data_IF_964554043931
#
_entry.id   IF_964554043931
#
_cell.length_a   1.000
_cell.length_b   1.000
_cell.length_c   1.000
_cell.angle_alpha   90.00
_cell.angle_beta   90.00
_cell.angle_gamma   90.00
#
_symmetry.space_group_name_H-M   'P 1'
#
loop_
_entity.id
_entity.type
_entity.pdbx_description
1 polymer ?
#
# COMPACT_ATOMS: atom_id res chain seq x y z
N UNK A 1 -7.00 13.72 -3.56
CA UNK A 1 -5.36 13.28 -3.68
C UNK A 1 -4.63 14.66 -3.18
N UNK A 2 -4.90 15.77 -3.82
CA UNK A 2 -3.80 16.93 -3.67
C UNK A 2 -3.43 17.40 -2.07
N UNK A 3 -4.64 17.31 -1.59
CA UNK A 3 -4.48 17.45 0.30
C UNK A 3 -3.42 16.61 1.05
N UNK A 4 -3.81 15.32 0.40
CA UNK A 4 -2.63 14.28 1.15
C UNK A 4 -1.44 14.52 0.75
N UNK A 5 -1.02 14.93 -0.29
CA UNK A 5 0.31 15.03 -0.52
C UNK A 5 0.92 16.15 -0.28
N UNK A 6 0.19 17.34 -0.16
CA UNK A 6 0.33 18.53 0.65
C UNK A 6 0.81 18.68 2.35
N UNK A 7 -0.38 18.08 2.67
CA UNK A 7 -0.33 18.21 4.30
C UNK A 7 0.96 17.32 4.71
N UNK A 8 1.22 15.88 4.21
CA UNK A 8 2.50 15.54 4.39
C UNK A 8 3.47 15.93 3.64
N UNK A 9 3.41 16.88 2.70
CA UNK A 9 4.60 17.61 2.30
C UNK A 9 5.41 16.37 1.20
N UNK A 10 4.74 15.62 0.89
CA UNK A 10 5.21 14.06 -0.13
C UNK A 10 5.67 15.21 -1.24
N UNK A 11 5.75 16.44 -1.91
CA UNK A 11 6.54 17.05 -2.60
C UNK A 11 7.81 17.14 -2.33
N UNK A 12 8.45 17.17 -1.20
CA UNK A 12 9.86 17.54 -0.45
C UNK A 12 10.31 16.36 -0.19
N UNK A 13 9.76 14.86 -0.37
CA UNK A 13 10.09 13.73 -0.38
C UNK A 13 10.84 13.12 -1.79
N UNK A 14 11.50 12.81 -1.94
CA UNK A 14 11.84 11.48 -3.22
C UNK A 14 11.41 10.10 -2.58
N UNK A 15 10.00 9.78 -3.09
CA UNK A 15 9.41 8.57 -2.88
C UNK A 15 10.71 7.44 -3.77
N UNK A 16 11.25 8.00 -5.00
CA UNK A 16 11.37 6.69 -5.77
C UNK A 16 12.65 5.53 -4.79
N UNK A 17 12.26 4.47 -4.76
CA UNK A 17 13.08 3.35 -4.32
C UNK A 17 12.59 3.50 -2.68
N UNK A 18 11.50 4.07 -2.09
CA UNK A 18 10.99 3.78 -0.95
C UNK A 18 10.55 2.49 -0.99
N UNK A 19 10.66 1.72 0.29
CA UNK A 19 9.70 1.35 1.15
C UNK A 19 8.58 1.67 1.95
N UNK A 20 7.66 1.29 1.37
CA UNK A 20 6.90 2.56 2.39
C UNK A 20 5.82 1.91 3.10
N UNK A 21 5.30 1.50 3.81
CA UNK A 21 3.87 1.34 5.18
C UNK A 21 3.21 1.59 5.34
N UNK A 22 1.79 1.22 4.89
CA UNK A 22 0.61 1.64 5.10
C UNK A 22 0.16 0.65 6.16
N UNK A 23 0.20 0.79 7.96
CA UNK A 23 0.09 0.31 8.84
C UNK A 23 -1.96 0.49 9.34
N UNK A 24 -2.88 -0.24 9.03
CA UNK A 24 -4.50 -0.23 9.31
C UNK A 24 -4.39 -0.26 10.74
N UNK A 25 -5.31 0.02 11.36
CA UNK A 25 -5.61 -0.70 12.92
C UNK A 25 -7.09 -1.02 12.62
N UNK A 26 -7.73 -1.79 13.65
CA UNK A 26 -8.87 -2.41 13.69
C UNK A 26 -10.28 -1.65 13.55
N UNK A 27 -11.21 -1.84 12.41
CA UNK A 27 -12.28 -1.19 12.13
C UNK A 27 -12.15 0.31 11.13
N UNK A 28 -10.91 0.32 10.44
CA UNK A 28 -10.57 1.70 10.25
C UNK A 28 -10.21 1.45 8.45
N UNK A 29 -10.19 1.78 7.57
CA UNK A 29 -10.41 1.75 6.37
C UNK A 29 -9.33 2.77 6.12
N UNK A 30 -8.05 1.67 5.49
CA UNK A 30 -6.29 2.27 5.10
C UNK A 30 -6.99 2.49 3.71
N UNK A 31 -7.22 1.69 2.88
CA UNK A 31 -7.60 1.79 1.41
C UNK A 31 -7.31 3.38 0.80
N UNK A 32 -7.79 4.26 1.19
CA UNK A 32 -7.53 5.79 0.35
C UNK A 32 -5.84 6.44 0.37
N UNK A 33 -5.31 5.57 1.41
CA UNK A 33 -3.46 5.77 1.23
C UNK A 33 -3.09 4.79 -0.32
N UNK A 34 -3.60 3.68 -0.59
CA UNK A 34 -3.54 2.94 -1.29
C UNK A 34 -4.08 3.52 -2.47
N UNK A 35 -4.91 3.78 -2.76
CA UNK A 35 -5.53 4.42 -3.85
C UNK A 35 -4.89 5.88 -3.80
N UNK A 36 -4.25 6.94 -3.01
CA UNK A 36 -3.34 7.91 -3.17
C UNK A 36 -1.64 7.47 -3.86
N UNK A 37 -1.57 6.29 -3.47
CA UNK A 37 0.32 6.54 -4.32
C UNK A 37 -0.37 5.72 -5.52
N UNK A 38 -1.85 4.45 -5.98
CA UNK A 38 -1.77 4.82 -7.06
C UNK A 38 -1.76 5.83 -7.94
N UNK A 39 -2.72 6.86 -7.89
CA UNK A 39 -2.61 8.32 -8.53
C UNK A 39 -1.86 8.77 -8.29
N UNK A 40 -0.96 8.99 -7.62
CA UNK A 40 0.84 9.59 -7.14
C UNK A 40 1.54 8.93 -8.74
N UNK A 41 1.43 7.69 -8.81
CA UNK A 41 2.55 6.54 -9.33
C UNK A 41 1.88 7.02 -10.83
N UNK A 42 0.31 7.60 -10.71
CA UNK A 42 0.21 7.77 -12.23
C UNK A 42 0.07 9.16 -12.76
N UNK A 43 0.38 9.62 -11.81
CA UNK A 43 0.58 11.30 -12.42
C UNK A 43 1.85 11.80 -13.14
N UNK A 44 3.40 10.94 -12.56
CA UNK A 44 4.22 11.90 -13.31
C UNK A 44 4.71 10.67 -14.34
N UNK A 45 4.51 11.40 -15.99
CA UNK A 45 4.95 10.27 -17.48
C UNK A 45 5.75 9.51 -16.70
N UNK A 46 7.08 9.39 -16.35
CA UNK A 46 8.08 8.78 -16.74
C UNK A 46 7.64 7.76 -15.21
N UNK A 47 6.87 7.96 -14.80
CA UNK A 47 6.16 6.29 -13.48
C UNK A 47 5.16 5.73 -14.22
N UNK A 48 5.45 4.61 -13.17
CA UNK A 48 4.40 3.38 -13.31
C UNK A 48 3.48 2.59 -12.39
N UNK A 49 2.73 2.09 -12.50
CA UNK A 49 2.12 0.71 -11.54
C UNK A 49 1.87 -0.49 -11.78
N UNK A 50 2.27 -1.06 -10.31
CA UNK A 50 1.98 -2.53 -10.76
C UNK A 50 1.41 -3.14 -9.02
N UNK A 51 0.14 -3.32 -9.43
CA UNK A 51 -0.73 -3.12 -8.16
C UNK A 51 -1.26 -4.60 -7.90
N UNK A 52 -0.89 -5.33 -7.08
CA UNK A 52 -1.37 -6.37 -6.02
C UNK A 52 -2.70 -6.12 -5.96
N UNK A 53 -3.64 -7.33 -5.69
CA UNK A 53 -4.65 -6.58 -5.28
C UNK A 53 -4.91 -8.50 -4.90
N UNK A 54 -5.26 -8.26 -3.15
CA UNK A 54 -5.87 -8.94 -2.48
C UNK A 54 -7.03 -8.33 -1.54
N UNK A 55 -7.49 -7.71 -1.39
CA UNK A 55 -8.46 -7.54 -0.31
C UNK A 55 -9.89 -6.44 -1.36
N UNK A 56 -9.42 -6.19 -2.92
CA UNK A 56 -10.36 -5.45 -3.61
C UNK A 56 -9.96 -5.94 -4.41
N UNK A 57 -10.78 -5.81 -5.59
CA UNK A 57 -11.42 -6.62 -7.06
C UNK A 57 -10.47 -5.23 -8.17
N UNK A 58 -10.37 -5.57 -8.94
CA UNK A 58 -10.11 -4.35 -10.29
C UNK A 58 -10.78 -3.84 -10.41
N UNK A 59 -12.35 -3.64 -10.46
CA UNK A 59 -13.74 -2.93 -10.33
C UNK A 59 -13.75 -2.24 -9.35
N UNK A 60 -13.37 -2.64 -7.99
CA UNK A 60 -13.14 -1.73 -7.08
C UNK A 60 -12.39 -0.29 -7.25
N UNK A 61 -11.01 -0.83 -7.67
CA UNK A 61 -10.06 -0.09 -7.76
C UNK A 61 -10.57 1.00 -8.79
N UNK A 62 -10.57 0.50 -10.17
CA UNK A 62 -11.24 1.57 -11.37
C UNK A 62 -12.57 2.38 -10.95
N UNK A 63 -13.89 1.87 -10.01
CA UNK A 63 -14.44 2.78 -9.64
C UNK A 63 -13.91 3.90 -8.88
N UNK A 64 -13.37 3.50 -7.74
CA UNK A 64 -12.83 4.37 -6.81
C UNK A 64 -11.63 5.49 -7.50
N UNK A 65 -10.74 5.10 -8.69
CA UNK A 65 -10.39 5.87 -9.36
C UNK A 65 -10.44 6.71 -9.93
N UNK A 66 -11.58 6.24 -10.71
CA UNK A 66 -12.98 7.42 -11.51
C UNK A 66 -13.06 8.34 -10.46
N UNK A 67 -13.50 8.39 -9.85
CA UNK A 67 -13.65 9.55 -8.38
C UNK A 67 -12.72 10.08 -8.20
N UNK A 68 -11.38 9.31 -7.90
CA UNK A 68 -9.79 10.43 -7.48
C UNK A 68 -9.56 10.73 -8.39
N UNK A 69 -9.65 10.59 -9.48
CA UNK A 69 -9.37 11.83 -11.17
C UNK A 69 -8.33 10.59 -11.83
N UNK A 70 -8.27 9.31 -11.40
CA UNK A 70 -7.31 8.23 -12.45
C UNK A 70 -8.01 7.16 -12.93
N UNK A 71 -7.56 6.78 -14.04
CA UNK A 71 -8.57 5.64 -14.46
C UNK A 71 -7.14 4.88 -15.45
N UNK A 72 -7.90 3.06 -14.37
CA UNK A 72 -7.06 2.14 -14.85
C UNK A 72 -6.99 1.55 -16.28
N UNK A 73 -7.98 1.64 -16.83
CA UNK A 73 -8.57 0.87 -17.98
C UNK A 73 -7.94 1.72 -18.88
N UNK A 74 -7.97 3.22 -19.53
CA UNK A 74 -7.28 4.03 -19.81
C UNK A 74 -5.74 4.02 -19.96
N UNK A 75 -4.90 3.55 -18.63
CA UNK A 75 -3.59 3.67 -18.67
C UNK A 75 -3.02 2.28 -18.19
N UNK A 76 -3.79 1.19 -19.00
CA UNK A 76 -2.95 -0.13 -19.08
C UNK A 76 -1.68 -0.11 -19.85
N UNK A 77 -1.16 0.41 -19.95
CA UNK A 77 0.42 0.61 -21.07
C UNK A 77 1.02 1.09 -19.76
N UNK A 78 0.71 1.77 -18.38
CA UNK A 78 1.49 2.16 -17.29
C UNK A 78 1.00 1.68 -16.27
N UNK A 79 0.08 0.89 -16.14
CA UNK A 79 -0.87 -0.12 -15.27
C UNK A 79 -1.15 -1.55 -15.27
N UNK A 80 -0.51 -1.39 -14.23
CA UNK A 80 -1.00 -3.68 -14.32
C UNK A 80 -1.20 -3.47 -13.37
N UNK A 81 -2.45 -4.68 -13.22
CA UNK A 81 -3.39 -4.86 -11.96
C UNK A 81 -3.35 -6.53 -12.17
N UNK A 82 -2.57 -7.34 -11.20
CA UNK A 82 -2.77 -8.47 -10.69
C UNK A 82 -3.82 -8.69 -9.72
N UNK A 83 -4.82 -9.46 -10.13
CA UNK A 83 -5.72 -10.00 -8.81
C UNK A 83 -5.51 -11.45 -8.36
N UNK A 84 -4.98 -11.48 -7.81
CA UNK A 84 -4.29 -12.73 -6.48
C UNK A 84 -5.58 -13.43 -6.00
N UNK A 85 -6.45 -12.68 -4.88
CA UNK A 85 -8.00 -13.64 -4.97
C UNK A 85 -8.56 -14.70 -5.54
N UNK A 86 -8.43 -13.99 -7.29
CA UNK A 86 -9.46 -14.80 -7.95
C UNK A 86 -8.52 -16.02 -8.68
N UNK A 87 -6.70 -15.53 -8.42
CA UNK A 87 -5.97 -16.64 -8.77
C UNK A 87 -5.87 -17.84 -7.95
N UNK A 88 -5.75 -17.56 -6.73
CA UNK A 88 -5.51 -17.88 -5.33
C UNK A 88 -6.73 -19.25 -4.93
N UNK A 89 -7.95 -18.42 -5.31
CA UNK A 89 -9.29 -19.30 -4.96
C UNK A 89 -9.89 -20.14 -5.72
N UNK A 90 -9.63 -19.72 -7.11
CA UNK A 90 -9.91 -21.24 -8.18
C UNK A 90 -9.27 -21.80 -8.55
N UNK A 91 -9.49 -22.98 -7.52
CA UNK A 91 -8.85 -24.44 -7.87
C UNK A 91 -8.86 -24.88 -9.06
N UNK A 92 -9.34 -25.02 -9.81
CA UNK A 92 -9.94 -25.24 -11.10
C UNK A 92 -8.50 -24.79 -12.64
N UNK A 93 -8.12 -23.90 -12.04
CA UNK A 93 -7.00 -23.09 -13.27
C UNK A 93 -5.81 -23.48 -12.10
N UNK A 94 -4.98 -24.71 -11.58
CA UNK A 94 -3.65 -25.43 -11.59
C UNK A 94 -2.59 -24.67 -11.15
N UNK A 95 -2.57 -23.52 -10.75
CA UNK A 95 -1.35 -22.64 -10.54
C UNK A 95 -1.09 -22.62 -8.82
N UNK A 96 -2.73 -22.83 -8.15
CA UNK A 96 -2.35 -22.45 -6.57
C UNK A 96 -3.32 -23.67 -6.13
N UNK A 97 -2.74 -25.13 -5.62
CA UNK A 97 -3.59 -26.02 -5.19
C UNK A 97 -3.44 -26.41 -3.60
N UNK A 98 -2.49 -25.77 -2.85
CA UNK A 98 -1.91 -26.04 -1.67
C UNK A 98 -1.88 -24.25 -1.03
N UNK A 99 -1.49 -24.17 0.09
CA UNK A 99 -0.87 -23.01 1.26
C UNK A 99 0.34 -23.19 0.97
N UNK A 100 1.06 -23.59 0.28
CA UNK A 100 2.54 -23.85 0.34
C UNK A 100 3.67 -22.47 0.01
N UNK A 101 4.37 -22.87 0.34
CA UNK A 101 5.62 -22.05 -0.01
C UNK A 101 5.46 -21.15 -1.19
N UNK A 102 5.58 -22.16 -2.03
CA UNK A 102 6.10 -22.24 -3.63
C UNK A 102 4.80 -21.36 -4.13
N UNK A 103 4.28 -21.05 -3.65
CA UNK A 103 2.95 -20.02 -4.04
C UNK A 103 3.08 -18.96 -3.65
N UNK A 104 3.54 -18.46 -2.52
CA UNK A 104 4.00 -17.00 -2.48
C UNK A 104 5.36 -16.88 -3.25
N UNK A 105 6.23 -17.45 -3.63
CA UNK A 105 7.16 -17.66 -4.10
C UNK A 105 6.78 -17.25 -5.65
N UNK A 106 6.02 -18.68 -6.11
CA UNK A 106 5.41 -17.83 -7.88
C UNK A 106 4.67 -16.44 -7.77
N UNK A 107 4.02 -16.07 -7.32
CA UNK A 107 3.57 -14.56 -6.86
C UNK A 107 4.46 -13.76 -6.94
N UNK A 108 5.17 -14.01 -6.17
CA UNK A 108 6.91 -13.14 -6.30
C UNK A 108 7.53 -12.47 -7.66
N UNK A 109 7.63 -13.88 -8.50
CA UNK A 109 7.88 -14.14 -9.61
C UNK A 109 7.00 -13.71 -10.36
N UNK A 110 5.81 -13.59 -10.57
CA UNK A 110 4.76 -13.07 -11.26
C UNK A 110 4.73 -11.23 -11.59
N UNK A 111 4.98 -11.18 -9.36
CA UNK A 111 5.25 -9.54 -9.68
C UNK A 111 6.50 -9.00 -9.97
N UNK A 112 7.68 -9.78 -9.60
CA UNK A 112 9.16 -9.40 -10.70
C UNK A 112 8.54 -9.06 -11.96
N UNK A 113 8.14 -10.05 -12.48
CA UNK A 113 8.22 -10.31 -14.12
C UNK A 113 7.62 -8.93 -14.50
N UNK A 114 6.25 -9.15 -14.27
CA UNK A 114 5.44 -7.75 -14.52
C UNK A 114 6.14 -6.35 -13.94
N UNK A 115 6.60 -6.16 -12.89
CA UNK A 115 7.67 -4.70 -12.52
C UNK A 115 8.66 -4.18 -13.60
N UNK A 116 9.12 -5.64 -14.08
CA UNK A 116 10.95 -5.47 -14.59
C UNK A 116 10.05 -4.80 -16.26
N UNK A 117 8.78 -5.77 -16.54
CA UNK A 117 8.99 -4.90 -17.97
C UNK A 117 8.35 -3.59 -18.17
N UNK A 118 7.45 -3.35 -17.00
CA UNK A 118 7.14 -1.98 -16.60
C UNK A 118 8.44 -0.92 -17.11
N UNK A 119 9.81 -1.22 -16.10
CA UNK A 119 10.88 -0.75 -16.02
C UNK A 119 11.68 -0.49 -17.31
N UNK A 120 11.34 -1.41 -18.17
CA UNK A 120 11.94 -1.24 -19.59
C UNK A 120 10.94 0.22 -20.29
N UNK A 121 10.10 -0.06 -19.71
CA UNK A 121 9.31 1.75 -20.50
C UNK A 121 9.44 2.77 -19.95
N UNK A 122 9.50 2.52 -18.50
CA UNK A 122 9.04 3.77 -17.19
C UNK A 122 10.58 3.96 -16.56
N UNK A 123 10.73 4.77 -16.22
CA UNK A 123 11.97 5.11 -15.04
C UNK A 123 11.65 4.66 -13.80
N UNK A 124 10.25 4.74 -13.37
CA UNK A 124 10.01 4.32 -11.72
C UNK A 124 9.19 3.54 -11.80
N UNK A 125 8.94 2.48 -10.98
CA UNK A 125 7.50 1.69 -10.78
C UNK A 125 7.38 1.35 -9.57
N UNK A 126 6.25 1.82 -9.13
CA UNK A 126 5.13 1.25 -7.76
C UNK A 126 4.55 0.16 -7.81
N UNK A 127 5.45 -0.59 -7.05
CA UNK A 127 5.27 -2.07 -6.78
C UNK A 127 4.21 -1.68 -5.08
N UNK A 128 2.68 -1.91 -5.50
CA UNK A 128 2.27 -1.64 -4.15
C UNK A 128 1.04 -2.99 -4.51
N UNK A 129 0.84 -3.40 -2.72
CA UNK A 129 0.40 -3.94 -2.57
C UNK A 129 -0.73 -3.52 -1.49
N UNK A 130 -2.36 -4.05 -2.11
CA UNK A 130 -3.39 -3.15 -1.31
C UNK A 130 -3.54 -4.12 -0.01
N UNK A 131 -3.51 -5.14 0.55
CA UNK A 131 -3.54 -5.81 1.72
C UNK A 131 -2.88 -6.92 2.17
N UNK A 132 -1.89 -7.08 2.59
CA UNK A 132 -0.79 -8.37 2.41
C UNK A 132 -1.34 -9.22 3.79
N UNK A 133 -2.49 -8.56 4.54
CA UNK A 133 -2.43 -9.54 5.89
C UNK A 133 -3.49 -10.20 5.58
N UNK A 134 -3.91 -10.16 4.19
CA UNK A 134 -5.18 -11.48 3.94
C UNK A 134 -4.35 -12.90 3.46
N UNK A 135 -3.63 -12.50 3.19
CA UNK A 135 -2.40 -14.01 2.93
C UNK A 135 -2.61 -14.78 4.35
N UNK A 136 -2.74 -14.34 5.75
CA UNK A 136 -3.18 -14.61 6.63
C UNK A 136 -4.33 -15.55 6.63
N UNK A 137 -5.12 -14.83 6.50
CA UNK A 137 -6.88 -15.00 6.31
C UNK A 137 -6.91 -16.06 5.44
N UNK A 138 -5.89 -16.45 4.47
CA UNK A 138 -6.19 -17.28 3.33
C UNK A 138 -5.41 -18.70 3.63
N UNK A 139 -4.42 -18.61 4.84
CA UNK A 139 -4.38 -20.39 5.54
C UNK A 139 -2.82 -20.50 5.16
N UNK A 140 -1.91 -19.05 4.57
CA UNK A 140 -0.53 -19.07 4.55
C UNK A 140 -0.20 -18.93 5.92
N UNK A 141 0.88 -19.74 6.43
CA UNK A 141 1.67 -19.34 7.50
C UNK A 141 3.07 -18.28 7.54
N UNK A 142 2.82 -17.90 8.63
CA UNK A 142 3.07 -16.50 8.83
C UNK A 142 4.95 -16.10 8.23
N UNK A 143 5.58 -18.06 8.69
CA UNK A 143 7.20 -17.65 8.47
C UNK A 143 6.70 -17.54 6.81
N UNK A 144 6.09 -18.44 5.80
CA UNK A 144 6.16 -18.18 4.28
C UNK A 144 5.68 -16.04 3.74
N UNK A 145 4.95 -16.11 4.56
CA UNK A 145 4.46 -14.43 4.05
C UNK A 145 5.57 -13.62 4.85
N UNK A 146 6.46 -13.69 5.79
CA UNK A 146 7.58 -13.21 6.13
C UNK A 146 8.62 -13.15 5.19
N UNK A 147 9.20 -14.41 4.72
CA UNK A 147 9.96 -14.89 3.35
C UNK A 147 9.30 -14.14 2.46
N UNK A 148 7.65 -13.63 1.89
CA UNK A 148 7.83 -13.21 1.21
C UNK A 148 8.06 -11.32 1.32
N UNK A 149 7.78 -11.44 2.23
CA UNK A 149 8.00 -9.99 2.72
C UNK A 149 9.41 -9.40 2.26
N UNK A 150 9.91 -10.22 2.41
CA UNK A 150 11.57 -10.41 2.62
C UNK A 150 11.90 -9.96 0.93
N UNK A 151 11.50 -11.04 0.07
CA UNK A 151 11.74 -10.55 -1.13
C UNK A 151 11.40 -9.33 -1.73
N UNK A 152 9.87 -8.90 -1.08
CA UNK A 152 9.63 -7.50 -1.69
C UNK A 152 10.59 -6.51 -1.48
N UNK A 153 11.12 -7.02 0.03
CA UNK A 153 12.34 -5.81 0.69
C UNK A 153 13.47 -5.63 -0.05
N UNK A 154 13.92 -6.93 -0.85
CA UNK A 154 15.14 -7.17 -1.59
C UNK A 154 15.05 -6.42 -3.10
N UNK A 155 13.83 -7.07 -3.77
CA UNK A 155 13.41 -6.21 -4.68
C UNK A 155 13.41 -4.67 -4.86
N UNK A 156 13.03 -3.77 -3.90
CA UNK A 156 13.28 -2.71 -3.99
C UNK A 156 14.39 -2.02 -4.10
N UNK A 157 14.59 -1.01 -5.13
CA UNK A 157 15.75 -0.42 -5.45
C UNK A 157 15.43 1.06 -5.95
N UNK A 158 16.40 2.01 -6.39
CA UNK A 158 16.63 3.21 -6.42
C UNK A 158 15.23 3.38 -7.38
N UNK A 159 14.98 2.50 -8.57
CA UNK A 159 13.63 2.41 -9.33
C UNK A 159 12.32 1.50 -9.06
N UNK A 160 12.28 0.83 -7.81
CA UNK A 160 10.91 0.61 -7.63
C UNK A 160 10.70 0.87 -5.93
N UNK A 161 9.68 1.47 -5.99
CA UNK A 161 9.09 2.07 -5.11
C UNK A 161 7.78 1.08 -4.75
N UNK A 162 8.39 0.63 -3.15
CA UNK A 162 7.37 -1.08 -2.40
C UNK A 162 6.39 -0.16 -1.34
N UNK A 163 4.92 -0.45 -1.70
CA UNK A 163 4.39 0.24 -1.02
C UNK A 163 3.44 -0.67 -0.61
N UNK A 164 3.10 -1.03 0.46
CA UNK A 164 2.16 -2.92 1.64
C UNK A 164 1.73 -2.02 2.48
N UNK A 165 0.46 -1.84 2.23
CA UNK A 165 -0.88 -2.25 3.34
C UNK A 165 -0.92 -3.21 4.20
N UNK A 166 -0.57 -3.46 5.29
CA UNK A 166 -1.02 -4.08 6.80
C UNK A 166 -1.73 -3.78 7.29
N UNK A 167 -2.94 -4.49 7.10
CA UNK A 167 -3.96 -4.75 8.65
C UNK A 167 -3.76 -5.41 9.62
N UNK A 168 -3.62 -5.13 11.08
CA UNK A 168 -3.25 -5.90 12.00
C UNK A 168 -4.45 -5.49 13.45
N UNK A 169 -4.31 -5.98 13.66
CA UNK A 169 -4.61 -6.05 15.87
C UNK A 169 -3.53 -6.63 16.45
N UNK A 170 -4.33 -6.12 17.97
CA UNK A 170 -3.35 -6.37 19.02
C UNK A 170 -3.09 -7.03 19.68
N UNK A 171 -4.43 -7.69 18.79
CA UNK A 171 -4.87 -9.49 20.12
C UNK A 171 -4.75 -10.64 18.74
N UNK A 172 -4.18 -9.99 17.87
CA UNK A 172 -3.73 -11.15 16.59
C UNK A 172 -2.12 -11.01 16.37
N UNK A 173 -0.95 -12.14 17.06
CA UNK A 173 0.11 -12.11 17.01
C UNK A 173 0.89 -12.35 15.64
N UNK A 174 -0.22 -13.27 14.82
CA UNK A 174 0.50 -13.40 13.53
C UNK A 174 0.61 -11.75 12.52
N UNK A 175 -0.26 -10.92 12.60
CA UNK A 175 -0.44 -9.77 12.09
C UNK A 175 0.08 -8.49 12.78
N UNK A 176 0.72 -9.08 14.16
CA UNK A 176 2.05 -7.92 14.95
C UNK A 176 3.18 -8.38 14.12
N UNK A 177 3.31 -10.07 13.74
CA UNK A 177 4.82 -9.96 13.01
C UNK A 177 4.94 -9.20 11.68
N UNK A 178 3.84 -9.23 11.01
CA UNK A 178 4.34 -8.74 9.90
C UNK A 178 4.30 -6.91 9.87
N UNK A 179 3.63 -6.57 11.08
CA UNK A 179 3.21 -5.32 11.07
C UNK A 179 5.04 -4.88 11.80
N UNK A 180 5.85 -5.51 12.64
CA UNK A 180 6.72 -5.43 13.68
C UNK A 180 7.85 -5.43 11.89
N UNK A 181 7.71 -5.99 11.15
CA UNK A 181 8.62 -6.41 9.88
C UNK A 181 8.62 -5.42 9.31
N UNK A 182 7.19 -4.48 8.78
CA UNK A 182 7.29 -3.38 7.96
C UNK A 182 7.61 -2.28 8.93
N UNK A 183 7.38 -2.25 10.38
CA UNK A 183 7.68 -1.02 11.01
C UNK A 183 9.00 -0.61 11.27
N UNK A 184 10.45 -1.43 11.05
CA UNK A 184 11.37 -1.98 11.04
C UNK A 184 12.03 -1.23 9.71
N UNK A 185 11.38 -1.84 8.73
CA UNK A 185 12.27 -1.95 7.26
C UNK A 185 11.39 -0.87 6.48
N UNK A 186 10.31 -0.18 6.78
CA UNK A 186 10.11 1.20 5.61
C UNK A 186 10.89 2.47 6.30
N UNK A 187 11.00 2.91 5.10
CA UNK A 187 11.38 4.51 5.12
C UNK A 187 10.36 5.38 5.21
N UNK A 188 8.88 4.94 5.01
CA UNK A 188 8.18 6.10 5.23
C UNK A 188 7.08 5.58 5.64
N UNK A 189 6.11 5.78 6.80
CA UNK A 189 4.88 4.97 7.43
C UNK A 189 3.95 5.48 7.79
N UNK A 190 2.83 5.17 7.82
CA UNK A 190 1.66 5.75 7.42
C UNK A 190 1.20 5.16 8.85
N UNK A 191 0.52 5.13 9.77
CA UNK A 191 -0.47 4.83 10.45
C UNK A 191 -1.74 5.79 10.79
N UNK A 192 -2.69 4.08 10.41
CA UNK A 192 -3.99 4.52 9.92
C UNK A 192 -4.94 4.74 11.47
N UNK A 193 -5.87 5.22 12.26
CA UNK A 193 -6.30 5.02 13.59
C UNK A 193 -7.29 5.46 12.97
N UNK A 194 -8.74 4.98 14.12
CA UNK A 194 -9.78 5.60 14.79
C UNK A 194 -9.56 7.00 15.57
N UNK A 195 -10.64 7.47 15.89
CA UNK A 195 -10.35 8.60 16.42
C UNK A 195 -10.63 8.08 17.97
N UNK A 196 -10.02 8.35 18.77
CA UNK A 196 -9.99 8.48 20.64
C UNK A 196 -11.57 8.47 20.95
N UNK A 197 -11.81 10.00 20.48
CA UNK A 197 -12.39 10.48 21.10
C UNK A 197 -13.90 10.39 20.65
N UNK A 198 -14.63 9.56 20.25
CA UNK A 198 -16.24 9.15 19.81
C UNK A 198 -15.88 9.38 17.72
N UNK A 199 -17.34 9.20 17.64
CA UNK A 199 -17.45 9.86 16.44
C UNK A 199 -17.77 11.21 15.66
N UNK A 200 -16.76 11.70 15.36
CA UNK A 200 -17.56 13.15 14.87
C UNK A 200 -17.94 13.28 13.32
N UNK A 201 -19.13 13.81 12.96
CA UNK A 201 -19.44 14.33 11.72
C UNK A 201 -18.72 14.46 10.43
N UNK A 202 -17.44 15.10 11.18
CA UNK A 202 -16.59 15.81 10.14
C UNK A 202 -15.44 15.51 10.37
N UNK A 203 -14.77 14.27 10.72
CA UNK A 203 -13.98 13.15 10.87
C UNK A 203 -13.88 12.47 10.82
N UNK A 204 -13.54 11.12 10.18
CA UNK A 204 -13.26 9.77 9.90
C UNK A 204 -12.54 9.19 10.52
N UNK A 205 -11.61 9.55 10.48
CA UNK A 205 -10.14 8.96 11.48
C UNK A 205 -8.72 10.38 11.26
N UNK A 206 -7.68 9.57 12.04
CA UNK A 206 -6.45 10.18 11.86
C UNK A 206 -5.50 9.31 11.42
N UNK A 207 -4.43 9.75 10.57
CA UNK A 207 -3.17 9.02 10.07
C UNK A 207 -2.05 10.12 10.29
N UNK A 208 -1.04 9.61 10.67
CA UNK A 208 0.03 10.23 11.20
C UNK A 208 1.42 9.15 10.12
N UNK A 209 1.96 10.45 9.45
CA UNK A 209 2.93 9.62 8.94
C UNK A 209 4.64 9.79 9.55
N UNK A 210 5.29 9.10 9.75
CA UNK A 210 6.50 8.87 10.45
C UNK A 210 7.76 8.23 9.08
N UNK A 211 8.61 9.39 9.31
CA UNK A 211 10.17 8.95 7.88
C UNK A 211 11.10 8.46 8.82
N UNK A 212 11.78 7.46 8.28
CA UNK A 212 13.18 7.30 8.71
C UNK A 212 14.26 7.85 8.73
N UNK A 213 15.10 8.53 9.45
CA UNK A 213 15.97 9.14 9.60
C UNK A 213 17.19 8.73 8.87
N UNK A 214 18.30 9.06 7.76
CA UNK A 214 19.18 8.45 7.92
C UNK A 214 20.51 9.71 7.71
N UNK A 215 21.21 9.59 9.02
CA UNK A 215 22.00 10.18 10.12
C UNK A 215 21.62 11.91 10.37
N UNK A 216 22.07 12.24 11.51
CA UNK A 216 22.30 13.35 11.76
C UNK A 216 21.30 14.90 11.71
N UNK A 217 19.95 14.72 11.17
CA UNK A 217 19.03 15.60 11.37
C UNK A 217 17.94 14.64 12.26
N UNK A 218 18.11 15.61 13.73
CA UNK A 218 17.69 15.14 14.99
C UNK A 218 15.83 15.98 14.48
N UNK A 219 15.26 15.55 14.12
CA UNK A 219 13.88 15.58 13.92
C UNK A 219 13.12 13.90 13.28
N UNK A 220 12.13 13.23 14.17
CA UNK A 220 11.37 12.53 13.53
C UNK A 220 10.50 13.25 13.17
N UNK A 221 10.26 13.43 11.68
CA UNK A 221 9.61 14.04 10.90
C UNK A 221 8.19 13.25 10.98
N UNK A 222 7.70 13.29 12.71
CA UNK A 222 6.26 13.01 12.52
C UNK A 222 5.09 13.90 12.39
N UNK A 223 3.97 13.56 11.43
CA UNK A 223 3.27 14.71 10.73
C UNK A 223 1.90 13.80 11.06
N UNK A 224 1.05 14.25 12.35
CA UNK A 224 -0.49 13.73 12.35
C UNK A 224 -1.08 14.46 11.23
N UNK A 225 -2.15 13.96 11.15
CA UNK A 225 -3.38 14.29 10.56
C UNK A 225 -4.54 13.87 10.60
N UNK A 226 -5.75 14.82 10.31
CA UNK A 226 -6.85 14.03 10.65
C UNK A 226 -7.44 13.93 8.84
N UNK A 227 -8.44 12.94 9.01
CA UNK A 227 -8.92 12.74 7.63
C UNK A 227 -10.50 12.19 7.59
N UNK A 228 -11.37 13.08 6.17
CA UNK A 228 -12.64 12.50 6.23
C UNK A 228 -12.57 11.89 4.97
N UNK A 229 -13.19 10.90 5.03
CA UNK A 229 -13.80 10.27 3.49
C UNK A 229 -14.70 10.45 3.34
N UNK A 230 -15.13 11.40 1.47
CA UNK A 230 -16.50 11.48 1.14
C UNK A 230 -16.76 10.44 -0.33
N UNK A 231 -17.64 10.30 -0.84
CA UNK A 231 -17.49 9.81 -1.93
C UNK A 231 -16.83 9.44 -3.15
N UNK A 232 -16.58 11.01 -2.77
CA UNK A 232 -15.74 11.74 -3.84
C UNK A 232 -14.41 12.30 -3.58
N UNK A 233 -14.08 12.79 -2.39
CA UNK A 233 -12.78 12.61 -2.66
C UNK A 233 -12.32 12.54 -0.91
N UNK A 234 -10.97 12.29 -0.62
CA UNK A 234 -10.05 12.05 0.65
C UNK A 234 -9.69 13.77 0.74
N UNK A 235 -9.98 14.37 1.91
CA UNK A 235 -9.58 15.71 2.97
C UNK A 235 -8.60 15.15 3.81
N UNK A 236 -7.76 15.71 4.07
CA UNK A 236 -6.12 15.58 4.65
C UNK A 236 -6.32 16.74 5.40
N UNK A 237 -6.49 17.00 6.67
CA UNK A 237 -6.07 18.09 7.27
C UNK A 237 -5.28 18.33 9.06
N UNK A 238 -4.83 19.19 9.09
CA UNK A 238 -4.08 19.46 10.65
C UNK A 238 -5.45 19.20 11.84
N UNK A 239 -4.83 18.66 12.90
CA UNK A 239 -5.61 18.07 14.05
C UNK A 239 -5.88 20.06 14.62
N UNK A 240 -7.13 20.24 15.27
CA UNK A 240 -7.74 21.47 15.45
C UNK A 240 -8.00 22.37 14.27
N UNK A 241 -8.04 22.04 13.34
CA UNK A 241 -8.34 22.46 12.08
C UNK A 241 -10.21 22.23 12.05
N UNK A 242 -10.91 23.41 12.74
CA UNK A 242 -12.21 23.72 12.89
C UNK A 242 -12.88 25.41 12.68
#
# INVERSE_FOLDING_TARGET
MTSFRKEFSLDKFDLSGKLIGIFEEPNVEGNFAVNYFIWESLREQNSSCCLLTLKHTFNHYFHVGLKLGYNLTTQKSRAIVYEALGTLINQDQNYFSSTDETNLKNLFFILKKETELLLEKYENVFLIIDDISILLSLGFQHNDIIKFCHYLRTFQNKNITVIVLIHFSEDDKESLYLKSFFEQNSDIKFFVSSLKTGTAQDVTGSIKMTVKSSALESFTNCKLCHYKLTDRNIKVFPPGFM
#
